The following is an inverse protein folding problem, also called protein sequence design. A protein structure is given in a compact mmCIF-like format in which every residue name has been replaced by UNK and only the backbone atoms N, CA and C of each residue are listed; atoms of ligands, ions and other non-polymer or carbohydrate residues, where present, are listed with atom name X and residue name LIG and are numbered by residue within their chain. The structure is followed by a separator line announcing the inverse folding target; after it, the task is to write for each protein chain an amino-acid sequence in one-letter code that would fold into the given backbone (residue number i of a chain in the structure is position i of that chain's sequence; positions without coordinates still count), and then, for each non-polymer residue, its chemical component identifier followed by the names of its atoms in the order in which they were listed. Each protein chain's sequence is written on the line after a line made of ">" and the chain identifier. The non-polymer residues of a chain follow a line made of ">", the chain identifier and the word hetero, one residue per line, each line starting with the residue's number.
data_IF_860552572775
#
_entry.id   IF_860552572775
#
_cell.length_a   1.000
_cell.length_b   1.000
_cell.length_c   1.000
_cell.angle_alpha   90.00
_cell.angle_beta   90.00
_cell.angle_gamma   90.00
#
_symmetry.space_group_name_H-M   'P 1'
#
loop_
_entity.id
_entity.type
_entity.pdbx_description
1 polymer ?
#
# COMPACT_ATOMS: atom_id res chain seq x y z
N UNK A 1 14.08 -35.61 -6.19
CA UNK A 1 14.50 -34.26 -5.92
C UNK A 1 13.42 -33.44 -7.04
N UNK A 2 12.87 -34.07 -8.20
CA UNK A 2 11.32 -33.53 -8.98
C UNK A 2 10.53 -33.30 -7.86
N UNK A 3 9.72 -34.61 -7.18
CA UNK A 3 8.84 -34.34 -6.41
C UNK A 3 8.64 -32.91 -5.48
N UNK A 4 9.43 -32.92 -4.97
CA UNK A 4 9.67 -31.63 -3.87
C UNK A 4 9.40 -30.53 -4.86
N UNK A 5 9.82 -30.00 -5.78
CA UNK A 5 9.66 -28.51 -6.30
C UNK A 5 8.17 -28.42 -7.14
N UNK A 6 8.01 -30.18 -7.05
CA UNK A 6 6.10 -30.13 -7.49
C UNK A 6 5.82 -29.67 -6.78
N UNK A 7 5.21 -30.47 -5.23
CA UNK A 7 5.23 -30.27 -4.39
C UNK A 7 4.59 -28.45 -3.84
N UNK A 8 5.99 -27.78 -4.21
CA UNK A 8 6.18 -26.39 -3.38
C UNK A 8 5.50 -25.36 -4.30
N UNK A 9 4.94 -25.98 -5.84
CA UNK A 9 4.52 -25.04 -6.92
C UNK A 9 3.26 -25.62 -6.70
N UNK A 10 2.44 -26.73 -6.73
CA UNK A 10 1.09 -26.69 -6.17
C UNK A 10 0.51 -26.33 -5.04
N UNK A 11 1.77 -26.11 -3.63
CA UNK A 11 1.25 -25.43 -2.62
C UNK A 11 0.82 -23.61 -3.08
N UNK A 12 1.80 -23.46 -3.51
CA UNK A 12 1.94 -21.94 -3.97
C UNK A 12 0.87 -20.84 -5.18
N UNK A 13 0.34 -22.74 -5.89
CA UNK A 13 -0.96 -22.22 -6.92
C UNK A 13 -1.50 -22.47 -5.50
N UNK A 14 -2.31 -23.12 -4.89
CA UNK A 14 -3.50 -23.71 -3.97
C UNK A 14 -3.67 -21.60 -2.85
N UNK A 15 -2.67 -21.76 -2.97
CA UNK A 15 -2.54 -19.96 -2.14
C UNK A 15 -3.12 -19.34 -2.54
N UNK A 16 -2.11 -18.98 -3.76
CA UNK A 16 -2.72 -18.42 -5.39
C UNK A 16 -4.32 -18.43 -5.57
N UNK A 17 -5.26 -19.39 -5.62
CA UNK A 17 -6.11 -19.47 -5.85
C UNK A 17 -6.97 -19.20 -4.62
N UNK A 18 -6.82 -19.60 -3.75
CA UNK A 18 -7.31 -18.87 -2.17
C UNK A 18 -7.52 -17.62 -1.66
N UNK A 19 -6.21 -17.10 -2.33
CA UNK A 19 -5.95 -15.25 -2.42
C UNK A 19 -6.97 -14.67 -3.01
N UNK A 20 -6.90 -15.54 -4.27
CA UNK A 20 -7.80 -14.71 -5.22
C UNK A 20 -9.38 -14.45 -5.18
N UNK A 21 -9.80 -15.54 -4.25
CA UNK A 21 -11.38 -16.22 -4.20
C UNK A 21 -11.39 -15.19 -3.11
N UNK A 22 -10.57 -15.41 -1.93
CA UNK A 22 -11.10 -14.10 -0.70
C UNK A 22 -11.20 -12.56 -1.49
N UNK A 23 -10.53 -12.16 -2.57
CA UNK A 23 -10.04 -10.52 -3.22
C UNK A 23 -11.83 -10.52 -4.29
N UNK A 24 -12.08 -11.56 -4.55
CA UNK A 24 -13.68 -11.65 -5.43
C UNK A 24 -14.77 -11.61 -4.02
N UNK A 25 -14.56 -12.50 -3.28
CA UNK A 25 -15.61 -12.47 -2.20
C UNK A 25 -16.07 -10.71 -1.48
N UNK A 26 -14.63 -10.81 -0.80
CA UNK A 26 -14.72 -8.96 -0.42
C UNK A 26 -14.96 -8.23 -1.41
N UNK A 27 -14.63 -8.41 -2.50
CA UNK A 27 -15.59 -7.21 -3.30
C UNK A 27 -13.91 -6.27 -3.40
N UNK A 28 -12.92 -6.44 -2.97
CA UNK A 28 -12.26 -5.52 -2.35
C UNK A 28 -11.80 -4.27 -3.93
N UNK A 29 -11.47 -5.13 -5.46
CA UNK A 29 -11.47 -4.22 -6.16
C UNK A 29 -12.57 -3.28 -6.28
N UNK A 30 -13.94 -3.09 -6.45
CA UNK A 30 -14.73 -2.50 -6.37
C UNK A 30 -14.64 -1.36 -5.21
N UNK A 31 -14.25 -2.01 -3.91
CA UNK A 31 -14.35 -1.23 -3.07
C UNK A 31 -13.25 0.20 -2.98
N UNK A 32 -12.27 -0.64 -3.33
CA UNK A 32 -10.88 0.40 -3.92
C UNK A 32 -11.27 1.29 -4.68
N UNK A 33 -11.69 0.70 -6.10
CA UNK A 33 -11.92 2.12 -6.84
C UNK A 33 -12.78 3.00 -6.17
N UNK A 34 -13.74 2.65 -5.34
CA UNK A 34 -14.88 4.26 -5.15
C UNK A 34 -14.29 4.77 -4.08
N UNK A 35 -13.32 4.03 -3.06
CA UNK A 35 -12.88 5.15 -2.11
C UNK A 35 -11.71 6.22 -2.80
N UNK A 36 -11.01 5.59 -4.19
CA UNK A 36 -10.52 6.60 -5.14
C UNK A 36 -11.37 7.39 -5.58
N UNK A 37 -12.42 7.13 -6.15
CA UNK A 37 -13.43 7.67 -6.88
C UNK A 37 -13.50 8.64 -5.87
N UNK A 38 -14.04 8.72 -4.18
CA UNK A 38 -14.46 9.30 -3.59
C UNK A 38 -13.27 10.12 -3.09
N UNK A 39 -11.83 9.99 -2.83
CA UNK A 39 -11.14 10.78 -2.64
C UNK A 39 -10.72 11.85 -3.84
N UNK A 40 -11.18 11.55 -4.95
CA UNK A 40 -10.78 12.33 -6.19
C UNK A 40 -11.61 13.07 -6.23
N UNK A 41 -12.85 12.99 -6.35
CA UNK A 41 -14.35 13.25 -6.07
C UNK A 41 -14.93 13.08 -7.40
N UNK A 42 -14.52 12.13 -7.97
CA UNK A 42 -14.52 11.77 -9.39
C UNK A 42 -16.53 11.37 -8.82
N UNK A 43 -16.85 10.81 -8.12
CA UNK A 43 -18.24 10.21 -7.67
C UNK A 43 -18.95 10.91 -8.36
N UNK A 44 -18.84 12.29 -8.28
CA UNK A 44 -20.11 13.32 -8.80
C UNK A 44 -20.17 13.56 -10.32
N UNK A 45 -19.14 13.06 -10.85
CA UNK A 45 -19.02 13.17 -12.84
C UNK A 45 -19.65 12.12 -13.25
N UNK A 46 -19.55 10.79 -12.38
CA UNK A 46 -20.23 9.71 -12.64
C UNK A 46 -21.48 9.89 -12.36
N UNK A 47 -22.22 10.71 -11.42
CA UNK A 47 -23.51 10.62 -11.36
C UNK A 47 -24.43 11.45 -12.35
N UNK A 48 -23.62 12.59 -12.09
CA UNK A 48 -24.67 13.69 -12.84
C UNK A 48 -24.05 14.04 -14.23
N UNK A 49 -22.78 13.36 -14.72
CA UNK A 49 -22.67 13.83 -16.03
C UNK A 49 -22.26 15.06 -16.51
N UNK A 50 -21.99 15.89 -15.64
CA UNK A 50 -21.35 17.40 -16.07
C UNK A 50 -20.50 17.78 -15.13
N UNK A 51 -19.30 18.57 -15.60
CA UNK A 51 -17.91 19.33 -14.33
C UNK A 51 -18.29 20.42 -13.19
N UNK A 52 -19.51 19.63 -12.33
CA UNK A 52 -19.40 20.72 -10.97
C UNK A 52 -18.11 20.91 -10.42
N UNK A 53 -18.36 22.20 -9.77
CA UNK A 53 -16.88 22.48 -9.04
C UNK A 53 -17.75 21.43 -7.32
N UNK A 54 -15.98 20.97 -7.37
CA UNK A 54 -16.44 19.82 -6.32
C UNK A 54 -15.48 20.08 -4.94
N UNK A 55 -15.84 20.47 -3.87
CA UNK A 55 -15.28 20.58 -3.00
C UNK A 55 -15.11 19.36 -2.22
N UNK A 56 -14.13 18.73 -2.53
CA UNK A 56 -13.44 17.22 -1.96
C UNK A 56 -13.08 17.73 -0.53
N UNK A 57 -13.76 17.47 0.54
CA UNK A 57 -14.10 17.20 1.80
C UNK A 57 -13.45 15.93 2.70
N UNK A 58 -13.44 15.05 1.57
CA UNK A 58 -12.74 13.54 2.01
C UNK A 58 -10.98 13.60 1.62
N UNK A 59 -10.49 14.50 0.41
CA UNK A 59 -9.17 14.91 0.16
C UNK A 59 -8.42 15.72 1.17
N UNK A 60 -9.23 16.89 1.32
CA UNK A 60 -8.31 17.51 2.82
C UNK A 60 -8.41 16.75 3.89
N UNK A 61 -9.56 16.09 3.82
CA UNK A 61 -9.53 15.04 5.67
C UNK A 61 -8.29 14.30 5.61
N UNK A 62 -8.26 13.58 4.70
CA UNK A 62 -6.87 13.07 4.14
C UNK A 62 -5.74 13.45 4.63
N UNK A 63 -5.81 14.31 3.49
CA UNK A 63 -4.41 15.42 3.67
C UNK A 63 -3.66 15.75 4.99
N UNK A 64 -4.98 16.26 5.61
CA UNK A 64 -4.35 17.14 6.95
C UNK A 64 -4.31 16.10 7.99
N UNK A 65 -4.71 14.70 8.05
CA UNK A 65 -4.23 13.69 8.60
C UNK A 65 -3.12 13.14 8.34
N UNK A 66 -2.83 13.01 7.35
CA UNK A 66 -1.64 12.56 6.41
C UNK A 66 -0.12 13.41 7.28
N UNK A 67 -0.84 14.95 6.98
CA UNK A 67 0.46 15.60 7.54
C UNK A 67 0.79 16.00 8.74
N UNK A 68 0.02 15.51 9.59
CA UNK A 68 -0.33 15.69 11.39
C UNK A 68 0.83 14.19 11.25
N UNK A 69 0.42 13.51 10.71
CA UNK A 69 1.62 12.28 11.27
C UNK A 69 3.00 12.46 10.24
N UNK A 70 2.52 12.75 9.46
CA UNK A 70 4.34 13.21 8.52
C UNK A 70 4.56 14.44 8.87
N UNK A 71 4.37 15.24 9.62
CA UNK A 71 5.35 16.13 10.42
C UNK A 71 6.45 15.81 11.01
N UNK A 72 6.09 14.85 11.76
CA UNK A 72 7.83 14.00 12.58
C UNK A 72 8.55 13.02 11.63
N UNK A 73 9.59 13.37 11.02
CA UNK A 73 10.60 12.49 10.35
C UNK A 73 10.49 11.29 10.97
N UNK A 74 10.26 10.46 10.25
CA UNK A 74 9.38 8.68 10.80
C UNK A 74 10.87 8.00 10.16
N UNK A 75 11.97 8.17 10.35
CA UNK A 75 13.13 7.30 10.79
C UNK A 75 13.56 6.44 11.85
N UNK A 76 13.55 5.10 11.18
CA UNK A 76 14.09 3.94 12.42
C UNK A 76 15.35 4.62 13.38
N UNK A 77 15.10 4.33 14.56
CA UNK A 77 16.37 4.16 15.45
C UNK A 77 17.11 3.18 15.38
N UNK A 78 18.01 3.45 15.58
CA UNK A 78 18.88 2.28 16.18
C UNK A 78 19.97 2.51 17.34
N UNK A 79 20.75 1.76 18.07
CA UNK A 79 21.35 2.12 19.57
C UNK A 79 23.01 2.39 19.05
N UNK A 80 23.13 1.94 17.78
CA UNK A 80 24.32 2.05 17.24
C UNK A 80 24.52 3.02 16.08
N UNK A 81 25.17 4.08 16.61
CA UNK A 81 25.10 5.69 15.78
C UNK A 81 26.10 5.23 14.68
N UNK A 82 26.45 4.20 14.41
CA UNK A 82 27.18 4.03 13.33
C UNK A 82 26.13 3.44 11.99
N UNK A 83 25.47 2.66 12.40
CA UNK A 83 24.61 2.46 12.02
C UNK A 83 23.19 2.71 11.57
N UNK A 84 22.91 4.03 12.72
CA UNK A 84 21.78 5.27 12.16
C UNK A 84 22.22 5.77 11.05
N UNK A 85 23.71 6.39 11.43
CA UNK A 85 23.90 7.23 10.29
C UNK A 85 24.24 6.77 8.82
N UNK A 86 24.72 5.10 8.56
CA UNK A 86 24.39 4.29 7.46
C UNK A 86 22.84 4.26 7.01
N UNK A 87 21.93 4.11 8.17
CA UNK A 87 20.64 4.01 7.68
C UNK A 87 20.02 5.25 7.44
N UNK A 88 20.17 6.75 7.68
CA UNK A 88 20.23 7.81 7.16
C UNK A 88 20.26 7.91 5.70
N UNK A 89 22.05 8.18 5.84
CA UNK A 89 22.30 7.95 4.01
C UNK A 89 21.53 7.13 3.51
N UNK A 90 21.39 6.04 3.61
CA UNK A 90 20.41 5.18 2.68
C UNK A 90 19.18 5.79 2.26
N UNK A 91 18.63 5.78 3.87
CA UNK A 91 16.94 6.81 3.48
C UNK A 91 16.78 7.90 2.96
N UNK A 92 18.29 8.38 2.80
CA UNK A 92 18.13 9.86 1.84
C UNK A 92 18.04 9.44 0.66
N UNK A 93 18.85 8.91 0.06
CA UNK A 93 19.12 8.33 -1.31
C UNK A 93 18.25 7.64 -1.65
N UNK A 94 17.35 6.88 -1.09
CA UNK A 94 16.35 6.10 -1.58
C UNK A 94 14.54 6.76 -1.52
N UNK A 95 15.18 8.23 -1.05
CA UNK A 95 13.86 9.21 -0.83
C UNK A 95 12.79 8.66 0.01
N UNK A 96 13.25 7.64 0.84
CA UNK A 96 12.45 7.02 1.99
C UNK A 96 10.91 8.27 2.26
N UNK A 97 11.25 9.37 2.55
CA UNK A 97 10.33 10.44 3.10
C UNK A 97 8.83 10.40 2.32
N UNK A 98 9.52 10.54 0.64
CA UNK A 98 8.32 11.03 -0.65
C UNK A 98 7.49 9.63 -0.54
N UNK A 99 8.46 8.49 -0.18
CA UNK A 99 7.55 6.80 -0.46
C UNK A 99 6.47 6.65 0.43
N UNK A 100 7.42 6.74 1.50
CA UNK A 100 6.25 6.97 2.88
C UNK A 100 4.95 7.93 3.20
N UNK A 101 5.23 9.10 2.84
CA UNK A 101 4.26 9.54 2.79
C UNK A 101 3.18 9.16 1.29
N UNK A 102 3.28 8.71 0.33
CA UNK A 102 2.71 7.85 -0.53
C UNK A 102 1.98 6.79 0.24
N UNK A 103 2.65 5.53 0.90
CA UNK A 103 2.18 4.58 1.83
C UNK A 103 1.03 5.00 2.34
N UNK A 104 1.27 5.92 3.55
CA UNK A 104 0.35 6.41 4.30
C UNK A 104 -1.01 7.21 3.62
N UNK A 105 -0.87 7.61 2.70
CA UNK A 105 -1.90 7.92 1.29
C UNK A 105 -2.43 7.00 1.23
N UNK A 106 -2.07 5.94 0.63
CA UNK A 106 -2.46 4.80 0.30
C UNK A 106 -3.24 4.45 1.13
N UNK A 107 -2.72 3.84 2.59
CA UNK A 107 -3.35 3.25 3.35
C UNK A 107 -4.41 4.14 4.28
N UNK A 108 -4.47 5.40 3.98
CA UNK A 108 -5.47 6.43 4.65
C UNK A 108 -6.78 6.01 3.14
N UNK A 109 -6.32 5.72 2.41
CA UNK A 109 -7.63 5.73 0.84
C UNK A 109 -8.17 4.29 1.28
N UNK A 110 -7.37 3.42 1.22
CA UNK A 110 -7.68 1.93 0.98
C UNK A 110 -8.04 1.14 2.17
N UNK A 111 -7.31 1.60 3.32
CA UNK A 111 -7.17 0.74 4.43
C UNK A 111 -5.27 0.31 4.70
N UNK A 112 -5.15 -0.56 3.83
CA UNK A 112 -4.48 -1.63 4.06
C UNK A 112 -3.39 -0.66 1.98
N UNK A 113 -2.05 -0.81 2.74
CA UNK A 113 -0.77 0.08 1.91
C UNK A 113 0.51 -0.92 2.16
N UNK A 114 0.76 -1.30 0.80
CA UNK A 114 1.96 -2.40 1.19
C UNK A 114 3.16 -1.39 0.30
N UNK A 115 4.54 -2.06 1.30
CA UNK A 115 5.57 -1.43 0.20
C UNK A 115 6.28 -2.76 0.02
N UNK A 116 6.93 -2.73 -1.45
CA UNK A 116 7.54 -3.65 -1.90
C UNK A 116 9.37 -3.29 -1.78
N UNK A 117 10.28 -3.74 -0.98
CA UNK A 117 11.70 -3.21 -1.07
C UNK A 117 12.45 -3.93 -2.14
N UNK A 118 13.00 -3.81 -2.56
CA UNK A 118 14.04 -4.79 -3.55
C UNK A 118 15.10 -4.42 -2.58
N UNK A 119 15.69 -5.82 -2.68
CA UNK A 119 17.40 -6.25 -1.53
C UNK A 119 18.40 -5.65 -1.71
N UNK A 120 18.02 -4.29 -2.52
CA UNK A 120 19.36 -3.22 -2.54
C UNK A 120 18.81 -2.16 -1.94
N UNK A 121 17.36 -1.78 -1.80
CA UNK A 121 17.25 -0.73 -0.84
C UNK A 121 16.68 0.35 -2.31
N UNK A 122 18.08 0.32 -3.37
CA UNK A 122 17.71 1.55 -4.23
C UNK A 122 16.24 1.54 -5.18
N UNK A 123 15.13 0.70 -4.57
CA UNK A 123 14.00 0.65 -5.88
C UNK A 123 13.23 0.68 -4.30
N UNK A 124 12.23 0.97 -4.20
CA UNK A 124 10.82 0.87 -3.85
C UNK A 124 9.33 0.98 -4.34
N UNK A 125 8.31 -0.18 -4.24
CA UNK A 125 7.51 0.33 -4.86
C UNK A 125 6.44 0.27 -3.70
N UNK A 126 4.91 1.29 -4.16
CA UNK A 126 3.88 0.99 -3.60
C UNK A 126 3.12 0.03 -4.19
N UNK A 127 2.53 -0.63 -3.81
CA UNK A 127 1.95 -1.86 -3.98
C UNK A 127 0.40 -1.45 -3.53
N UNK A 128 -0.73 -1.54 -4.51
CA UNK A 128 -2.17 -1.61 -3.99
C UNK A 128 -2.36 -2.85 -3.15
N UNK A 129 -3.36 -3.01 -2.34
CA UNK A 129 -3.99 -4.15 -1.38
C UNK A 129 -4.33 -4.58 -2.43
N UNK A 130 -4.76 -4.36 -3.47
CA UNK A 130 -5.58 -5.56 -4.81
C UNK A 130 -4.46 -6.13 -5.33
N UNK A 131 -3.25 -6.55 -5.35
CA UNK A 131 -2.20 -6.76 -5.85
C UNK A 131 -1.32 -7.46 -5.40
N UNK A 132 -2.02 -7.90 -3.89
CA UNK A 132 -1.14 -8.60 -2.49
C UNK A 132 -1.63 -9.84 -1.95
N UNK A 133 -1.08 -10.70 -2.88
CA UNK A 133 -1.69 -11.84 -2.40
C UNK A 133 -0.66 -13.18 -1.34
N UNK A 134 -2.05 -13.03 0.16
CA UNK A 134 -1.17 -13.94 1.03
C UNK A 134 -0.49 -15.70 1.04
N UNK A 135 0.35 -16.09 0.77
CA UNK A 135 0.70 -17.19 0.94
C UNK A 135 0.55 -18.10 2.20
N UNK A 136 -0.05 -17.26 3.23
CA UNK A 136 -0.28 -18.46 4.96
C UNK A 136 -1.87 -17.77 4.66
N UNK A 137 -2.14 -18.88 5.54
CA UNK A 137 -3.45 -19.21 6.00
C UNK A 137 -3.90 -18.46 7.11
N UNK A 138 -3.21 -17.75 7.85
CA UNK A 138 -3.03 -17.11 8.70
C UNK A 138 -3.79 -15.72 9.12
N UNK A 139 -5.00 -15.75 8.47
CA UNK A 139 -5.34 -14.54 8.68
C UNK A 139 -5.16 -13.68 9.33
N UNK A 140 -4.81 -12.64 9.14
CA UNK A 140 -4.54 -11.68 10.64
C UNK A 140 -5.79 -11.34 11.25
N UNK A 141 -5.86 -11.65 12.10
CA UNK A 141 -7.07 -11.57 13.27
C UNK A 141 -7.12 -10.24 13.35
#
# INVERSE_FOLDING_TARGET
>A
MKNKETMEINELWSDYQKSESFIQEQNLISKTNTYWDMYLGDQWKKLYNKNFPVFNFIEQTVLFKISNIAQNKMTPYFDDAELDKKFEDEWEKAKMDSKFWKLLKHSAIQGDAYMYLKPNMKDCQIVSNTSVLFADERTPD
#
